data_IF_251608405060
#
_entry.id   IF_251608405060
#
_cell.length_a   1.000
_cell.length_b   1.000
_cell.length_c   1.000
_cell.angle_alpha   90.00
_cell.angle_beta   90.00
_cell.angle_gamma   90.00
#
_symmetry.space_group_name_H-M   'P 1'
#
loop_
_entity.id
_entity.type
_entity.pdbx_description
1 polymer ?
#
# COMPACT_ATOMS: atom_id res chain seq x y z
N UNK A 1 -16.70 -28.07 4.42
CA UNK A 1 -16.11 -26.97 3.35
C UNK A 1 -16.47 -25.95 3.21
N UNK A 2 -15.25 -25.24 3.49
CA UNK A 2 -15.37 -23.49 4.18
C UNK A 2 -16.39 -22.86 2.66
N UNK A 3 -17.34 -22.14 3.06
CA UNK A 3 -17.69 -21.22 2.23
C UNK A 3 -17.22 -20.13 0.98
N UNK A 4 -17.35 -20.45 0.14
CA UNK A 4 -16.65 -19.53 -0.79
C UNK A 4 -16.89 -18.25 -0.36
N UNK A 5 -17.94 -17.47 -0.09
CA UNK A 5 -18.31 -16.22 0.72
C UNK A 5 -17.12 -15.89 1.47
N UNK A 6 -17.70 -17.05 2.89
CA UNK A 6 -16.74 -16.80 3.92
C UNK A 6 -15.18 -16.66 3.60
N UNK A 7 -14.34 -17.03 2.94
CA UNK A 7 -13.05 -16.76 2.78
C UNK A 7 -12.76 -15.35 2.24
N UNK A 8 -13.64 -15.01 0.90
CA UNK A 8 -13.63 -13.67 0.80
C UNK A 8 -13.60 -12.31 1.74
N UNK A 9 -14.73 -12.75 2.64
CA UNK A 9 -15.52 -11.64 3.37
C UNK A 9 -14.26 -11.61 4.62
N UNK A 10 -13.82 -12.70 5.46
CA UNK A 10 -12.75 -12.60 6.44
C UNK A 10 -11.18 -12.27 5.78
N UNK A 11 -10.67 -12.70 4.05
CA UNK A 11 -9.98 -12.41 3.57
C UNK A 11 -9.64 -10.68 3.63
N UNK A 12 -10.81 -10.46 2.85
CA UNK A 12 -10.69 -8.76 2.64
C UNK A 12 -10.61 -8.13 4.12
N UNK A 13 -12.08 -8.67 4.54
CA UNK A 13 -11.77 -7.94 5.95
C UNK A 13 -10.08 -7.60 6.84
N UNK A 14 -9.35 -8.72 7.13
CA UNK A 14 -8.30 -8.57 7.33
C UNK A 14 -7.06 -7.87 6.56
N UNK A 15 -7.34 -7.88 5.12
CA UNK A 15 -6.57 -6.75 4.34
C UNK A 15 -6.97 -5.25 4.54
N UNK A 16 -8.63 -4.93 4.76
CA UNK A 16 -8.90 -3.85 4.89
C UNK A 16 -8.65 -3.39 5.95
N UNK A 17 -8.71 -4.13 7.49
CA UNK A 17 -7.88 -3.67 8.10
C UNK A 17 -6.02 -3.55 8.82
N UNK A 18 -5.48 -3.91 8.19
CA UNK A 18 -4.03 -3.60 7.62
C UNK A 18 -4.16 -2.66 6.83
N UNK A 19 -4.34 -2.48 5.86
CA UNK A 19 -4.00 -0.96 5.27
C UNK A 19 -4.92 0.30 6.30
N UNK A 20 -6.12 0.28 6.63
CA UNK A 20 -6.82 1.32 7.66
C UNK A 20 -5.59 1.29 8.86
N UNK A 21 -5.03 0.21 9.35
CA UNK A 21 -4.10 0.58 10.30
C UNK A 21 -2.85 1.46 9.89
N UNK A 22 -2.25 0.94 8.63
CA UNK A 22 -1.35 1.44 7.82
C UNK A 22 -1.12 3.07 7.54
N UNK A 23 -2.34 3.37 7.10
CA UNK A 23 -2.57 4.53 6.57
C UNK A 23 -3.06 5.60 7.80
N UNK A 24 -3.80 5.12 8.36
CA UNK A 24 -4.51 6.04 9.70
C UNK A 24 -2.99 6.21 10.98
N UNK A 25 -2.44 5.27 10.52
CA UNK A 25 -0.56 5.80 11.60
C UNK A 25 -0.22 7.00 10.97
N UNK A 26 0.27 6.40 9.37
CA UNK A 26 0.67 7.91 8.39
C UNK A 26 -0.14 9.17 9.43
N UNK A 27 -1.35 9.13 8.68
CA UNK A 27 -2.15 10.30 8.77
C UNK A 27 -1.54 11.27 10.50
N UNK A 28 -1.83 10.08 11.34
CA UNK A 28 -1.58 10.65 12.76
C UNK A 28 -0.35 11.20 12.72
N UNK A 29 0.60 10.44 12.18
CA UNK A 29 2.18 10.90 12.53
C UNK A 29 2.13 12.68 11.81
N UNK A 30 1.82 12.35 10.61
CA UNK A 30 1.72 13.78 9.70
C UNK A 30 0.90 14.40 10.67
N UNK A 31 -0.37 14.83 11.38
CA UNK A 31 -1.38 15.58 12.19
C UNK A 31 -0.57 15.52 13.13
N UNK A 32 -0.11 14.93 14.18
CA UNK A 32 1.14 15.57 15.58
C UNK A 32 1.53 16.00 15.34
N UNK A 33 3.09 15.77 13.96
CA UNK A 33 4.04 16.45 13.84
C UNK A 33 3.97 17.92 13.67
N UNK A 34 3.40 17.45 12.33
CA UNK A 34 3.14 18.36 11.47
C UNK A 34 1.88 19.46 11.13
N UNK A 35 0.90 18.77 12.15
CA UNK A 35 -0.57 20.38 12.11
C UNK A 35 -0.09 21.47 12.50
N UNK A 36 0.67 21.61 13.20
CA UNK A 36 1.18 22.91 13.99
C UNK A 36 1.98 23.93 12.36
N UNK A 37 2.16 23.44 11.26
CA UNK A 37 2.67 24.21 9.66
C UNK A 37 4.07 24.68 10.13
N UNK A 38 4.31 25.86 9.95
CA UNK A 38 5.85 26.14 10.02
C UNK A 38 6.14 26.37 11.67
N UNK A 39 5.29 26.05 12.03
CA UNK A 39 5.84 26.25 13.86
C UNK A 39 6.53 24.58 14.20
N UNK A 40 6.12 23.82 13.11
CA UNK A 40 6.91 22.20 12.95
C UNK A 40 8.79 22.28 12.65
N UNK A 41 8.90 22.90 12.13
CA UNK A 41 10.53 23.17 11.71
C UNK A 41 11.58 23.71 12.82
N UNK A 42 10.70 23.97 14.06
CA UNK A 42 11.50 24.61 15.49
C UNK A 42 12.75 23.36 15.89
N UNK A 43 13.72 23.90 15.84
CA UNK A 43 14.80 23.29 16.10
C UNK A 43 14.91 22.65 17.68
N UNK A 44 14.41 23.54 18.46
CA UNK A 44 13.78 22.97 19.91
C UNK A 44 13.08 21.67 19.99
N UNK A 45 12.37 21.53 18.92
CA UNK A 45 11.54 19.90 19.03
C UNK A 45 12.42 18.97 18.43
N UNK A 46 13.53 19.40 17.38
CA UNK A 46 14.15 18.05 16.79
C UNK A 46 15.10 17.11 17.22
N UNK A 47 14.97 16.56 18.76
CA UNK A 47 14.91 15.37 19.11
C UNK A 47 13.99 14.93 19.48
N UNK A 48 12.38 15.81 19.87
CA UNK A 48 11.28 15.01 19.81
C UNK A 48 10.80 14.10 18.44
N UNK A 49 11.09 14.93 17.20
CA UNK A 49 10.40 14.90 16.31
C UNK A 49 10.85 13.60 15.56
N UNK A 50 12.82 13.08 16.00
CA UNK A 50 13.75 12.31 15.58
C UNK A 50 13.33 11.25 16.06
N UNK A 51 13.05 11.12 17.59
CA UNK A 51 12.80 9.84 18.37
C UNK A 51 11.27 9.12 17.41
N UNK A 52 10.33 10.40 17.54
CA UNK A 52 9.09 9.96 16.96
C UNK A 52 8.99 9.55 15.72
N UNK A 53 9.81 10.20 14.54
CA UNK A 53 10.06 9.18 13.25
C UNK A 53 10.42 8.12 13.38
N UNK A 54 11.79 7.25 14.42
CA UNK A 54 11.98 6.54 14.44
C UNK A 54 11.27 5.03 15.13
N UNK A 55 10.29 5.85 15.84
CA UNK A 55 9.02 5.12 16.21
C UNK A 55 8.35 4.58 15.22
N UNK A 56 7.78 5.87 14.21
CA UNK A 56 6.72 5.27 13.18
C UNK A 56 7.79 4.54 11.92
N UNK A 57 8.59 4.98 11.77
CA UNK A 57 9.87 4.02 10.76
C UNK A 57 9.30 2.14 11.08
N UNK A 58 9.72 2.09 12.62
CA UNK A 58 9.46 0.41 13.34
C UNK A 58 8.04 0.08 12.90
N UNK A 59 7.31 0.94 13.03
CA UNK A 59 5.85 0.80 12.86
C UNK A 59 5.41 0.87 11.38
N UNK A 60 5.49 1.24 10.63
CA UNK A 60 5.13 1.36 9.36
C UNK A 60 5.59 0.36 8.31
N UNK A 61 7.02 0.04 8.92
CA UNK A 61 7.61 -1.36 8.08
C UNK A 61 6.59 -2.46 8.91
N UNK A 62 6.46 -2.11 10.04
CA UNK A 62 5.13 -3.80 10.38
C UNK A 62 4.00 -4.03 9.89
N UNK A 63 3.51 -2.46 9.59
CA UNK A 63 1.96 -2.43 8.95
C UNK A 63 2.17 -2.83 7.30
N UNK A 64 3.32 -2.00 6.65
CA UNK A 64 3.65 -2.27 5.48
C UNK A 64 3.41 -3.74 5.24
N UNK A 65 3.85 -4.68 6.10
CA UNK A 65 4.56 -5.76 5.72
C UNK A 65 3.64 -6.57 5.81
N UNK A 66 2.49 -6.32 7.02
CA UNK A 66 1.45 -7.32 7.21
C UNK A 66 0.32 -6.49 6.14
N UNK A 67 0.33 -5.58 5.87
CA UNK A 67 -0.65 -4.78 4.35
C UNK A 67 -0.15 -5.78 3.18
N UNK A 68 1.08 -5.85 2.71
CA UNK A 68 1.55 -6.75 1.77
C UNK A 68 1.84 -8.45 1.27
N UNK A 69 1.49 -9.34 3.03
CA UNK A 69 1.27 -10.49 3.11
C UNK A 69 -0.69 -10.35 3.02
N UNK A 70 -1.21 -9.34 3.57
CA UNK A 70 -2.56 -9.47 3.35
C UNK A 70 -3.27 -9.31 1.99
N UNK A 71 -2.64 -8.67 1.60
CA UNK A 71 -2.60 -8.52 -0.05
C UNK A 71 -2.17 -9.79 -1.09
N UNK A 72 -1.00 -10.48 -0.53
CA UNK A 72 -1.09 -11.58 -1.24
C UNK A 72 -2.01 -12.94 -1.04
N UNK A 73 -2.22 -12.66 0.30
CA UNK A 73 -3.31 -14.01 0.66
C UNK A 73 -4.86 -13.85 0.10
N UNK A 74 -5.01 -12.58 -0.02
CA UNK A 74 -6.51 -11.81 -0.76
C UNK A 74 -6.30 -12.64 -2.24
N UNK A 75 -5.42 -12.38 -2.60
CA UNK A 75 -5.09 -12.79 -4.29
C UNK A 75 -5.19 -14.25 -4.60
N UNK A 76 -4.40 -15.00 -3.57
CA UNK A 76 -4.38 -16.18 -3.68
C UNK A 76 -5.81 -16.98 -2.98
N UNK A 77 -6.62 -16.43 -2.54
CA UNK A 77 -7.90 -16.83 -1.57
C UNK A 77 -8.50 -16.30 -2.90
N UNK A 78 -8.49 -15.14 -3.63
CA UNK A 78 -9.43 -14.97 -4.95
C UNK A 78 -9.30 -16.33 -5.90
N UNK A 79 -8.18 -16.85 -6.63
CA UNK A 79 -7.73 -17.65 -7.00
C UNK A 79 -8.41 -19.15 -6.41
N UNK A 80 -8.10 -19.46 -5.34
CA UNK A 80 -8.52 -20.83 -4.73
C UNK A 80 -10.29 -20.69 -4.93
N UNK A 81 -10.83 -19.82 -4.70
CA UNK A 81 -11.48 -19.44 -4.37
C UNK A 81 -12.95 -19.31 -5.91
N UNK A 82 -12.47 -18.86 -7.00
CA UNK A 82 -12.68 -18.97 -8.32
C UNK A 82 -12.51 -20.31 -8.56
N UNK A 83 -11.89 -21.23 -8.67
CA UNK A 83 -11.87 -22.63 -8.74
C UNK A 83 -12.98 -23.43 -7.94
N UNK A 84 -13.81 -22.79 -7.44
CA UNK A 84 -14.44 -23.46 -6.75
C UNK A 84 -15.89 -23.29 -7.06
N UNK A 85 -16.33 -22.55 -8.14
CA UNK A 85 -17.24 -22.03 -8.41
C UNK A 85 -17.34 -22.97 -9.85
N UNK A 86 -19.33 -23.16 -10.06
CA UNK A 86 -19.68 -24.21 -11.09
C UNK A 86 -20.15 -23.52 -12.54
N UNK A 87 -20.49 -22.46 -12.05
CA UNK A 87 -21.36 -21.47 -13.24
C UNK A 87 -19.66 -20.74 -14.36
N UNK A 88 -19.56 -21.20 -15.32
CA UNK A 88 -18.74 -20.93 -16.17
C UNK A 88 -18.81 -19.42 -16.60
N UNK A 89 -19.64 -19.02 -16.64
CA UNK A 89 -20.43 -17.69 -17.34
C UNK A 89 -19.67 -16.34 -15.95
N UNK A 90 -19.85 -16.75 -14.74
CA UNK A 90 -19.28 -15.94 -13.76
C UNK A 90 -17.45 -16.02 -13.35
N UNK A 91 -17.61 -17.40 -13.58
CA UNK A 91 -15.80 -17.72 -13.38
C UNK A 91 -15.22 -16.88 -14.84
N UNK A 92 -15.41 -16.72 -15.64
CA UNK A 92 -14.69 -16.42 -17.07
C UNK A 92 -15.02 -14.43 -16.85
N UNK A 93 -16.07 -13.58 -16.28
CA UNK A 93 -15.81 -12.65 -15.91
C UNK A 93 -15.35 -12.27 -14.28
N UNK A 94 -14.96 -12.94 -13.42
CA UNK A 94 -14.56 -12.88 -12.26
C UNK A 94 -12.71 -12.79 -12.93
N UNK A 95 -12.69 -13.69 -13.42
CA UNK A 95 -11.12 -13.90 -14.34
C UNK A 95 -10.51 -12.29 -14.85
N UNK A 96 -11.81 -12.01 -15.51
CA UNK A 96 -11.26 -10.72 -16.70
C UNK A 96 -11.35 -9.56 -15.59
N UNK A 97 -11.95 -9.35 -14.57
CA UNK A 97 -11.56 -8.47 -13.17
C UNK A 97 -10.72 -8.83 -12.80
N UNK A 98 -10.17 -9.71 -12.16
CA UNK A 98 -9.17 -10.34 -11.23
C UNK A 98 -7.60 -9.72 -12.04
N UNK A 99 -7.72 -9.99 -13.45
CA UNK A 99 -6.65 -10.03 -14.25
C UNK A 99 -6.53 -8.35 -14.33
N UNK A 100 -7.06 -7.54 -14.29
CA UNK A 100 -7.27 -5.95 -14.12
C UNK A 100 -6.57 -5.84 -12.93
N UNK A 101 -7.09 -6.34 -11.89
CA UNK A 101 -6.47 -5.80 -10.88
C UNK A 101 -5.15 -6.49 -10.43
N UNK A 102 -5.01 -8.01 -10.63
CA UNK A 102 -4.03 -8.40 -10.04
C UNK A 102 -3.06 -9.71 -11.02
N UNK A 103 -3.07 -8.57 -12.42
CA UNK A 103 -2.11 -9.12 -13.56
C UNK A 103 -0.98 -8.19 -13.43
N UNK A 104 -0.69 -8.40 -14.64
CA UNK A 104 1.01 -8.21 -15.18
C UNK A 104 1.26 -6.70 -15.48
N UNK A 105 0.62 -5.32 -14.65
CA UNK A 105 0.77 -3.89 -14.40
C UNK A 105 1.96 -4.26 -13.76
N UNK A 106 2.71 -2.89 -14.03
CA UNK A 106 4.11 -2.69 -13.50
C UNK A 106 3.78 -2.57 -12.22
N UNK A 107 2.39 -1.70 -11.46
CA UNK A 107 2.23 -1.67 -9.99
C UNK A 107 2.09 -2.74 -9.40
N UNK A 108 1.29 -3.53 -9.82
CA UNK A 108 0.97 -4.59 -9.03
C UNK A 108 1.99 -5.77 -8.99
N UNK A 109 2.49 -5.72 -10.14
CA UNK A 109 4.51 -7.00 -9.94
C UNK A 109 4.98 -6.17 -8.92
N UNK A 110 5.18 -4.44 -8.98
CA UNK A 110 6.45 -3.93 -7.63
C UNK A 110 5.54 -4.17 -6.62
N UNK A 111 4.29 -4.01 -6.33
CA UNK A 111 3.97 -4.36 -4.73
C UNK A 111 4.16 -6.00 -4.49
N UNK A 112 3.64 -7.28 -5.24
CA UNK A 112 3.89 -8.48 -5.49
C UNK A 112 5.39 -8.77 -4.58
N UNK A 113 6.42 -7.87 -5.88
CA UNK A 113 7.53 -8.00 -5.31
C UNK A 113 7.90 -7.35 -4.29
N UNK A 114 7.60 -6.28 -3.70
CA UNK A 114 8.33 -5.02 -2.62
C UNK A 114 7.82 -6.70 -1.55
N UNK A 115 6.73 -7.12 -1.24
CA UNK A 115 6.46 -8.01 -0.31
C UNK A 115 7.63 -9.16 -0.33
N UNK A 116 8.01 -9.77 -1.12
CA UNK A 116 9.25 -10.84 -1.44
C UNK A 116 10.46 -9.82 -0.98
N UNK A 117 10.58 -8.65 -1.66
CA UNK A 117 11.95 -8.10 -1.19
C UNK A 117 11.61 -7.46 0.11
N UNK A 118 10.41 -7.24 1.28
CA UNK A 118 10.68 -7.01 2.43
C UNK A 118 10.89 -8.47 2.97
N UNK A 119 10.21 -9.47 2.85
CA UNK A 119 10.26 -10.96 3.17
C UNK A 119 11.72 -11.75 3.17
N UNK A 120 12.22 -11.37 2.23
CA UNK A 120 13.40 -12.15 2.14
C UNK A 120 15.03 -11.51 1.69
N UNK A 121 14.74 -10.07 1.50
CA UNK A 121 16.18 -9.17 2.04
C UNK A 121 15.98 -8.18 2.48
N UNK A 122 15.40 -7.28 2.96
CA UNK A 122 15.45 -6.03 3.61
C UNK A 122 13.98 -5.77 4.21
N UNK A 123 13.93 -4.99 5.14
CA UNK A 123 12.59 -4.05 5.70
C UNK A 123 12.89 -2.25 4.60
N UNK A 124 11.76 -2.13 4.34
CA UNK A 124 11.98 -0.86 3.37
C UNK A 124 12.28 0.11 4.57
N UNK A 125 13.56 0.57 3.72
CA UNK A 125 14.24 1.80 4.00
C UNK A 125 13.40 3.43 4.41
N UNK A 126 12.21 3.29 4.87
CA UNK A 126 11.08 4.08 4.95
C UNK A 126 12.30 5.29 5.29
N UNK A 127 11.88 6.74 4.16
CA UNK A 127 12.07 8.00 4.14
C UNK A 127 11.21 9.13 4.53
N UNK A 128 11.86 10.17 5.02
CA UNK A 128 10.58 11.57 4.92
C UNK A 128 11.23 12.77 4.46
N UNK A 129 10.32 13.22 3.67
CA UNK A 129 10.55 14.47 2.83
C UNK A 129 9.61 15.45 3.53
N UNK A 130 9.89 16.19 3.85
CA UNK A 130 9.23 17.96 4.06
C UNK A 130 9.44 18.60 3.00
N UNK A 131 8.48 19.76 2.75
CA UNK A 131 8.24 20.68 1.66
C UNK A 131 7.77 21.71 1.68
N UNK A 132 7.94 23.12 1.94
CA UNK A 132 7.50 23.99 1.89
C UNK A 132 7.47 25.29 1.13
N UNK A 133 6.11 24.88 0.92
CA UNK A 133 5.28 25.72 -0.54
C UNK A 133 5.46 27.02 0.22
N UNK A 134 5.47 28.78 -0.42
CA UNK A 134 5.13 29.49 -0.07
C UNK A 134 4.55 30.67 -1.27
N UNK A 135 3.66 31.28 -1.61
CA UNK A 135 3.60 32.60 -2.16
C UNK A 135 4.00 33.49 -2.05
N UNK A 136 4.59 34.24 -2.90
CA UNK A 136 5.17 35.45 -2.44
C UNK A 136 4.01 36.76 -2.53
N UNK A 137 3.56 37.59 -0.89
CA UNK A 137 2.50 37.86 -0.51
C UNK A 137 1.02 37.46 -0.10
N UNK A 138 1.55 36.10 0.53
CA UNK A 138 0.35 34.87 1.23
C UNK A 138 1.04 35.06 2.49
N UNK A 139 0.17 34.77 3.36
CA UNK A 139 0.65 34.70 4.79
C UNK A 139 0.46 33.30 5.32
N UNK A 140 0.14 32.14 4.36
CA UNK A 140 0.19 30.86 4.62
C UNK A 140 1.65 30.28 3.87
N UNK A 141 1.77 29.76 4.52
CA UNK A 141 2.78 28.14 4.53
C UNK A 141 2.08 27.09 4.00
N UNK A 142 1.98 26.38 3.28
CA UNK A 142 1.63 25.20 3.04
C UNK A 142 3.04 24.19 2.98
N UNK A 143 2.88 23.37 4.30
CA UNK A 143 3.80 22.11 4.59
C UNK A 143 3.39 20.96 4.35
N UNK A 144 3.91 20.49 3.04
CA UNK A 144 3.63 18.63 2.84
C UNK A 144 4.56 17.84 3.49
N UNK A 145 4.47 17.04 3.91
CA UNK A 145 5.08 15.90 4.58
C UNK A 145 4.78 14.85 3.95
N UNK A 146 5.55 13.66 3.24
CA UNK A 146 5.41 12.50 3.21
C UNK A 146 6.49 11.29 2.96
N UNK A 147 6.22 10.21 3.16
CA UNK A 147 6.84 8.88 3.14
C UNK A 147 7.40 8.46 1.79
N UNK A 148 8.29 7.85 2.07
CA UNK A 148 9.43 7.12 0.73
C UNK A 148 10.22 6.53 0.94
N UNK A 149 9.98 5.31 -0.28
CA UNK A 149 11.33 4.59 -0.40
C UNK A 149 12.30 5.33 -1.45
N UNK A 150 13.39 4.96 -0.84
CA UNK A 150 14.52 5.16 -1.82
C UNK A 150 14.99 4.28 -3.00
N UNK A 151 14.49 4.72 -4.12
CA UNK A 151 14.32 4.16 -5.42
C UNK A 151 15.70 2.94 -5.68
N UNK A 152 16.91 3.93 -5.93
CA UNK A 152 18.19 3.44 -5.73
C UNK A 152 18.70 2.30 -5.01
N UNK A 153 17.98 2.66 -3.72
CA UNK A 153 18.19 1.52 -2.70
C UNK A 153 17.09 -0.13 -2.95
N UNK A 154 16.11 0.22 -3.70
CA UNK A 154 15.61 -0.81 -4.18
C UNK A 154 16.23 -1.33 -5.34
N UNK A 155 16.30 -1.01 -5.88
CA UNK A 155 17.11 -1.01 -7.44
C UNK A 155 18.42 -1.91 -7.12
N UNK A 156 18.93 -1.82 -5.72
CA UNK A 156 20.01 -3.04 -5.51
C UNK A 156 19.58 -4.54 -5.84
N UNK A 157 18.15 -4.43 -5.35
CA UNK A 157 17.60 -5.91 -5.64
C UNK A 157 17.50 -6.72 -6.73
N UNK A 158 18.35 -7.65 -6.86
CA UNK A 158 18.45 -8.22 -8.38
C UNK A 158 17.04 -9.33 -9.05
N UNK A 159 16.41 -9.28 -8.31
CA UNK A 159 15.32 -10.20 -8.39
C UNK A 159 13.98 -9.48 -8.84
N UNK A 160 13.87 -8.04 -9.03
CA UNK A 160 12.89 -7.14 -9.11
C UNK A 160 12.73 -7.25 -11.23
N UNK A 161 11.57 -8.40 -11.37
CA UNK A 161 10.62 -7.87 -13.08
C UNK A 161 11.17 -6.95 -13.89
N UNK A 162 10.86 -7.30 -15.11
CA UNK A 162 10.86 -5.79 -15.89
C UNK A 162 9.81 -5.18 -15.92
N UNK A 163 8.42 -5.52 -15.17
CA UNK A 163 7.04 -4.49 -15.12
C UNK A 163 7.67 -3.68 -13.61
N UNK A 164 8.10 -4.33 -12.52
CA UNK A 164 8.28 -4.03 -11.14
C UNK A 164 9.94 -2.42 -11.57
N UNK A 165 10.66 -2.56 -12.73
CA UNK A 165 11.80 -2.30 -12.85
C UNK A 165 11.10 -0.54 -13.93
N UNK A 166 9.94 -1.06 -14.59
CA UNK A 166 9.41 0.24 -15.15
C UNK A 166 8.82 0.85 -14.13
N UNK A 167 8.23 0.45 -13.23
CA UNK A 167 7.71 1.22 -11.84
C UNK A 167 8.17 1.91 -11.03
N UNK A 168 9.66 1.36 -10.97
CA UNK A 168 10.43 2.23 -10.29
C UNK A 168 11.30 3.31 -11.07
N UNK A 169 11.09 3.09 -12.14
CA UNK A 169 11.68 3.94 -13.40
C UNK A 169 11.05 5.04 -13.80
N UNK A 170 9.44 4.81 -13.31
CA UNK A 170 8.59 6.03 -13.22
C UNK A 170 8.82 6.83 -11.76
N UNK A 171 9.49 5.83 -11.03
CA UNK A 171 9.64 6.96 -9.84
C UNK A 171 11.25 6.73 -9.23
N UNK A 172 12.05 7.65 -10.61
CA UNK A 172 13.26 7.59 -10.31
C UNK A 172 14.17 8.00 -9.04
N UNK A 173 12.94 8.46 -8.38
CA UNK A 173 13.69 9.12 -6.67
C UNK A 173 13.31 8.49 -5.82
N UNK A 174 12.25 8.42 -5.94
CA UNK A 174 11.36 7.75 -4.60
C UNK A 174 9.85 7.57 -5.11
N UNK A 175 9.70 6.31 -4.36
CA UNK A 175 8.27 5.63 -3.96
C UNK A 175 7.65 6.59 -3.42
N UNK A 176 6.49 7.10 -3.90
CA UNK A 176 5.92 8.00 -2.47
C UNK A 176 5.20 6.09 -1.64
N UNK A 177 5.16 5.97 -1.07
CA UNK A 177 4.80 4.54 -0.16
C UNK A 177 3.42 4.74 0.29
N UNK A 178 2.81 6.00 1.18
CA UNK A 178 1.38 5.69 1.06
C UNK A 178 -0.11 6.01 0.12
N UNK A 179 1.09 6.85 -0.78
CA UNK A 179 -0.23 6.98 -2.20
C UNK A 179 -0.11 5.64 -2.81
N UNK A 180 1.06 5.00 -2.70
CA UNK A 180 0.95 3.26 -3.61
C UNK A 180 0.08 2.38 -2.90
N UNK A 181 0.26 2.60 -1.73
CA UNK A 181 -0.91 1.56 -0.87
C UNK A 181 -2.83 1.88 -1.06
N UNK A 182 -2.61 3.01 -0.61
CA UNK A 182 -3.47 3.84 -1.35
C UNK A 182 -4.82 3.14 -2.19
N UNK A 183 -3.87 4.01 -3.80
CA UNK A 183 -3.98 3.07 -5.20
C UNK A 183 -4.01 1.29 -5.01
N UNK A 184 -3.41 0.68 -4.32
CA UNK A 184 -3.49 -0.64 -4.81
C UNK A 184 -4.47 -1.09 -3.94
N UNK A 185 -5.13 -0.41 -2.68
CA UNK A 185 -5.76 -1.19 -1.58
C UNK A 185 -7.08 -0.27 -2.63
N UNK A 186 -7.69 0.84 -3.23
CA UNK A 186 -8.43 1.39 -3.72
C UNK A 186 -9.13 0.38 -5.07
N UNK A 187 -8.44 0.13 -6.14
CA UNK A 187 -8.73 -0.91 -7.23
C UNK A 187 -8.56 -2.18 -6.58
N UNK A 188 -8.12 -3.10 -5.45
CA UNK A 188 -8.78 -4.05 -5.01
C UNK A 188 -10.20 -3.97 -4.54
N UNK A 189 -10.15 -3.02 -3.53
CA UNK A 189 -11.67 -2.54 -2.45
C UNK A 189 -12.82 -2.32 -3.82
N UNK A 190 -12.03 -1.72 -4.90
CA UNK A 190 -13.22 -1.83 -6.03
C UNK A 190 -13.84 -2.97 -6.28
N UNK A 191 -12.87 -4.45 -7.18
CA UNK A 191 -12.74 -5.54 -7.54
C UNK A 191 -13.99 -6.10 -6.18
N UNK A 192 -13.49 -5.74 -4.95
CA UNK A 192 -13.91 -6.78 -3.73
C UNK A 192 -15.86 -5.88 -3.42
N UNK A 193 -15.91 -4.98 -3.97
CA UNK A 193 -17.35 -4.22 -3.78
C UNK A 193 -18.00 -4.71 -5.17
N UNK A 194 -17.36 -5.19 -6.14
CA UNK A 194 -18.23 -5.90 -7.49
C UNK A 194 -18.60 -7.31 -7.26
N UNK A 195 -17.37 -8.11 -6.76
CA UNK A 195 -17.38 -9.48 -6.44
C UNK A 195 -18.23 -9.66 -5.48
N UNK A 196 -18.37 -8.99 -4.43
CA UNK A 196 -19.16 -9.57 -2.95
C UNK A 196 -20.72 -9.74 -3.68
N UNK A 197 -21.70 -8.93 -4.30
CA UNK A 197 -22.70 -9.58 -4.71
C UNK A 197 -23.03 -10.60 -5.46
N UNK A 198 -22.72 -11.04 -6.20
CA UNK A 198 -22.39 -11.74 -7.54
C UNK A 198 -21.82 -13.06 -6.44
N UNK A 199 -21.43 -13.08 -5.46
CA UNK A 199 -20.91 -14.57 -4.50
C UNK A 199 -22.05 -14.47 -3.35
N UNK A 200 -22.71 -13.22 -3.31
CA UNK A 200 -23.87 -13.92 -2.52
C UNK A 200 -25.18 -14.55 -2.97
N UNK A 201 -25.35 -14.14 -4.12
CA UNK A 201 -26.61 -14.44 -5.05
C UNK A 201 -26.20 -16.16 -5.38
N UNK A 202 -25.56 -16.71 -5.34
CA UNK A 202 -24.95 -18.12 -5.80
C UNK A 202 -24.95 -19.15 -4.50
N UNK A 203 -25.12 -18.80 -3.05
CA UNK A 203 -25.13 -19.62 -1.76
C UNK A 203 -26.15 -19.54 -1.24
#
# INVERSE_FOLDING_TARGET
MTKFSGVIKYGFYIFHGNFREFDQTINNYIEELYGQGINTFDLRNSDYQINKFLELKKEISRLLHNYLASWYSIKEHTYAAENSLDNQSLIEEIKKKRMEIFGDNPENTFTQELRNYIQHKDLPLIESQSSINFSLGEQDFDVNHSLHLDTNKLLDYKKWTQPSKQYLKDHPNQVPIQETIQKNFTDVKNFYDWLRPQITDIE
#
